data_IF_446534930110
#
_entry.id   IF_446534930110
#
_cell.length_a   1.000
_cell.length_b   1.000
_cell.length_c   1.000
_cell.angle_alpha   90.00
_cell.angle_beta   90.00
_cell.angle_gamma   90.00
#
_symmetry.space_group_name_H-M   'P 1'
#
loop_
_entity.id
_entity.type
_entity.pdbx_description
1 polymer ?
#
# COMPACT_ATOMS: atom_id res chain seq x y z
N UNK A 1 -4.23 -1.50 19.65
CA UNK A 1 -4.62 -2.78 18.75
C UNK A 1 -5.32 -2.26 17.71
N UNK A 2 -5.15 -2.33 16.66
CA UNK A 2 -5.84 -2.26 15.26
C UNK A 2 -7.40 -3.39 15.29
N UNK A 3 -8.44 -2.30 15.21
CA UNK A 3 -9.44 -3.40 15.34
C UNK A 3 -10.28 -2.83 14.35
N UNK A 4 -11.05 -3.68 13.82
CA UNK A 4 -12.01 -3.55 12.40
C UNK A 4 -13.34 -3.64 13.18
N UNK A 5 -13.90 -2.55 12.65
CA UNK A 5 -15.76 -2.19 13.71
C UNK A 5 -16.69 -2.15 12.03
N UNK A 6 -16.99 -2.71 11.26
CA UNK A 6 -18.70 -2.66 10.27
C UNK A 6 -19.21 -2.45 10.33
N UNK A 7 -19.44 -1.73 11.85
CA UNK A 7 -20.42 -0.50 12.06
C UNK A 7 -19.88 0.94 11.70
N UNK A 8 -19.12 1.27 11.43
CA UNK A 8 -18.58 2.40 10.82
C UNK A 8 -18.19 3.28 9.68
N UNK A 9 -18.18 3.83 9.02
CA UNK A 9 -17.57 4.42 7.10
C UNK A 9 -16.49 3.43 6.86
N UNK A 10 -16.69 2.97 5.73
CA UNK A 10 -15.31 2.40 5.21
C UNK A 10 -14.39 3.70 4.78
N UNK A 11 -13.33 2.64 5.41
CA UNK A 11 -11.87 3.52 5.37
C UNK A 11 -11.05 2.76 6.47
N UNK A 12 -9.89 3.17 6.92
CA UNK A 12 -8.47 2.39 7.33
C UNK A 12 -9.06 3.00 9.01
N UNK A 13 -9.51 1.81 9.66
CA UNK A 13 -9.06 0.00 9.60
C UNK A 13 -10.01 -0.73 9.04
N UNK A 14 -11.18 -0.47 8.39
CA UNK A 14 -12.40 -0.70 7.91
C UNK A 14 -11.96 -0.68 6.31
N UNK A 15 -11.31 -1.33 5.78
CA UNK A 15 -10.98 -1.37 4.47
C UNK A 15 -9.97 0.11 4.34
N UNK A 16 -10.50 0.72 3.30
CA UNK A 16 -9.44 1.65 2.51
C UNK A 16 -10.42 2.65 1.80
N UNK A 17 -10.15 3.87 1.45
CA UNK A 17 -10.91 4.82 0.71
C UNK A 17 -9.68 5.15 -0.30
N UNK A 18 -9.77 5.57 -1.60
CA UNK A 18 -8.77 5.61 -2.21
C UNK A 18 -7.48 6.79 -1.69
N UNK A 19 -8.14 8.11 -0.63
CA UNK A 19 -7.57 8.72 -0.75
C UNK A 19 -6.53 8.68 0.72
N UNK A 20 -7.06 7.23 1.00
CA UNK A 20 -6.21 6.75 2.69
C UNK A 20 -4.42 6.70 2.65
N UNK A 21 -3.68 6.97 3.19
CA UNK A 21 -2.19 7.28 3.02
C UNK A 21 -1.95 5.84 3.57
N UNK A 22 -2.21 5.15 2.57
CA UNK A 22 -1.48 3.60 2.39
C UNK A 22 -0.15 3.52 3.27
N UNK A 23 0.75 4.22 2.30
CA UNK A 23 1.82 3.97 2.71
C UNK A 23 2.21 4.43 4.13
N UNK A 24 1.74 5.86 5.03
CA UNK A 24 2.45 5.90 6.24
C UNK A 24 1.61 5.29 7.31
N UNK A 25 0.48 4.71 6.86
CA UNK A 25 -0.07 4.10 7.61
C UNK A 25 0.28 2.35 7.77
N UNK A 26 0.81 2.03 6.86
CA UNK A 26 2.00 0.73 6.64
C UNK A 26 2.73 0.86 7.60
N UNK A 27 3.46 1.75 7.19
CA UNK A 27 4.53 1.93 7.71
C UNK A 27 4.93 2.40 9.67
N UNK A 28 3.80 3.15 9.69
CA UNK A 28 3.82 3.60 11.04
C UNK A 28 3.14 1.71 11.91
N UNK A 29 2.30 1.00 11.09
CA UNK A 29 2.37 -0.12 12.34
C UNK A 29 2.83 -0.79 12.21
N UNK A 30 3.83 -0.81 11.23
CA UNK A 30 5.63 -1.13 11.05
C UNK A 30 6.78 -0.85 11.87
N UNK A 31 6.72 0.36 12.16
CA UNK A 31 8.07 1.01 12.61
C UNK A 31 7.68 1.58 14.30
N UNK A 32 6.37 1.94 14.46
CA UNK A 32 6.08 2.42 15.68
C UNK A 32 5.11 1.89 16.83
N UNK A 33 5.66 2.00 18.08
CA UNK A 33 4.40 1.82 19.08
C UNK A 33 3.16 2.26 18.82
N UNK A 34 2.48 1.62 17.87
CA UNK A 34 1.12 2.18 17.52
C UNK A 34 0.34 2.59 18.86
N UNK A 35 0.14 1.75 20.20
CA UNK A 35 -0.23 1.90 21.11
C UNK A 35 0.32 2.60 22.30
N UNK A 36 1.12 3.22 22.09
CA UNK A 36 1.80 4.30 22.55
C UNK A 36 0.98 5.42 22.75
N UNK A 37 1.13 6.07 23.76
CA UNK A 37 0.31 7.84 24.04
C UNK A 37 0.52 8.64 23.50
N UNK A 38 -0.44 8.97 22.12
CA UNK A 38 -0.25 10.14 21.54
C UNK A 38 -0.01 9.27 20.05
N UNK A 39 0.45 8.49 19.58
CA UNK A 39 0.64 7.57 18.86
C UNK A 39 -0.22 6.51 17.85
N UNK A 40 -0.37 6.31 16.92
CA UNK A 40 -1.46 5.52 16.39
C UNK A 40 -0.80 4.94 14.78
N UNK A 41 -1.28 4.34 14.17
CA UNK A 41 -1.15 3.98 12.76
C UNK A 41 -1.10 4.96 11.53
N UNK A 42 -1.82 6.20 12.29
CA UNK A 42 -1.93 7.57 11.35
C UNK A 42 -0.94 8.71 11.72
N UNK A 43 0.37 8.06 12.58
CA UNK A 43 1.05 8.97 13.33
C UNK A 43 1.42 10.04 11.84
N UNK A 44 2.39 8.83 11.30
CA UNK A 44 2.93 9.18 10.09
C UNK A 44 2.42 10.09 8.88
N UNK A 45 0.92 10.03 8.61
CA UNK A 45 0.07 10.71 7.98
C UNK A 45 -0.16 12.22 8.48
N UNK A 46 0.22 12.21 9.81
CA UNK A 46 0.15 13.65 10.88
C UNK A 46 1.50 14.40 10.71
N UNK A 47 2.16 13.96 9.87
CA UNK A 47 3.78 14.41 9.87
C UNK A 47 3.68 14.90 8.27
N UNK A 48 4.26 16.44 8.57
CA UNK A 48 3.87 17.14 6.82
C UNK A 48 4.91 16.75 5.47
N UNK A 49 5.30 15.54 5.58
CA UNK A 49 6.13 15.34 4.41
C UNK A 49 5.42 14.78 2.69
N UNK A 50 4.29 14.49 3.04
CA UNK A 50 3.43 14.52 1.85
C UNK A 50 2.81 15.17 1.50
N UNK A 51 2.30 15.19 0.30
CA UNK A 51 1.53 16.20 -0.61
C UNK A 51 0.50 16.52 -0.11
N UNK A 52 -0.15 17.38 0.25
CA UNK A 52 -1.86 17.45 1.16
C UNK A 52 -2.68 16.63 0.55
N UNK A 53 -2.93 16.76 -0.99
CA UNK A 53 -4.28 15.69 -1.81
C UNK A 53 -3.66 15.76 -3.02
N UNK A 54 -4.41 14.72 -3.98
CA UNK A 54 -4.06 14.89 -5.31
C UNK A 54 -4.56 16.06 -5.97
N UNK A 55 -3.85 16.44 -7.37
CA UNK A 55 -4.35 17.39 -7.95
C UNK A 55 -5.33 17.87 -8.36
N UNK A 56 -6.04 16.26 -8.57
CA UNK A 56 -7.70 16.16 -9.10
C UNK A 56 -8.28 15.41 -7.74
N UNK A 57 -9.53 15.63 -6.90
CA UNK A 57 -10.17 15.44 -6.03
C UNK A 57 -10.78 13.63 -6.84
N UNK A 58 -10.81 12.70 -5.92
CA UNK A 58 -11.52 11.49 -6.03
C UNK A 58 -13.31 11.83 -6.49
N UNK A 59 -13.91 11.23 -7.18
CA UNK A 59 -14.60 11.05 -7.42
C UNK A 59 -15.44 10.24 -6.53
N UNK A 60 -17.15 11.01 -5.28
CA UNK A 60 -17.92 9.95 -4.20
C UNK A 60 -18.46 8.37 -5.08
N UNK A 61 -18.34 8.39 -6.47
CA UNK A 61 -19.31 7.37 -6.86
C UNK A 61 -18.25 6.71 -7.90
N UNK A 62 -18.36 5.25 -8.62
CA UNK A 62 -17.85 4.90 -9.69
C UNK A 62 -18.06 5.30 -10.64
N UNK A 63 -16.68 5.62 -11.67
CA UNK A 63 -15.20 5.34 -11.29
C UNK A 63 -14.80 6.15 -10.52
N UNK A 64 -13.83 5.63 -9.15
CA UNK A 64 -13.65 6.34 -8.11
C UNK A 64 -12.52 6.85 -8.38
N UNK A 65 -11.50 6.78 -9.61
CA UNK A 65 -10.08 7.41 -10.18
C UNK A 65 -11.00 8.82 -10.80
N UNK A 66 -9.80 9.86 -10.91
CA UNK A 66 -9.62 10.87 -11.79
C UNK A 66 -9.63 10.18 -13.43
N UNK A 67 -10.09 11.04 -14.18
CA UNK A 67 -9.87 10.78 -15.84
C UNK A 67 -8.47 10.64 -15.37
N UNK A 68 -8.08 10.11 -16.88
CA UNK A 68 -6.13 9.97 -17.14
C UNK A 68 -5.63 11.66 -17.49
N UNK A 69 -4.83 12.35 -16.75
CA UNK A 69 -4.32 13.66 -17.45
C UNK A 69 -3.84 13.12 -18.82
N UNK A 70 -4.44 15.00 -19.55
CA UNK A 70 -3.97 15.01 -20.91
C UNK A 70 -5.11 14.01 -21.75
N UNK A 71 -4.94 13.99 -23.33
CA UNK A 71 -6.25 13.11 -24.00
C UNK A 71 -6.13 11.74 -24.58
N UNK A 72 -5.95 10.84 -23.63
CA UNK A 72 -5.95 9.52 -24.05
C UNK A 72 -7.23 9.34 -24.78
N UNK A 73 -7.02 8.38 -25.81
CA UNK A 73 -7.95 8.04 -26.46
C UNK A 73 -9.53 7.66 -25.80
N UNK A 74 -9.61 8.16 -25.75
CA UNK A 74 -11.50 7.54 -25.51
C UNK A 74 -12.68 7.07 -26.51
N UNK A 75 -12.98 6.19 -26.15
CA UNK A 75 -13.70 5.50 -27.35
C UNK A 75 -14.95 5.86 -27.49
N UNK A 76 -15.25 6.59 -28.38
CA UNK A 76 -16.08 7.97 -28.81
C UNK A 76 -17.57 7.05 -28.70
N UNK A 77 -17.97 5.90 -28.30
CA UNK A 77 -18.80 4.45 -27.97
C UNK A 77 -19.04 3.89 -26.93
N UNK A 78 -19.89 3.55 -26.82
CA UNK A 78 -20.29 2.80 -25.45
C UNK A 78 -19.94 1.47 -26.12
N UNK A 79 -18.85 0.66 -26.55
CA UNK A 79 -18.94 -0.58 -26.99
C UNK A 79 -19.89 -1.76 -26.13
N UNK A 80 -20.36 -2.58 -27.51
CA UNK A 80 -21.35 -3.08 -27.08
C UNK A 80 -20.95 -4.77 -27.39
N UNK A 81 -19.82 -4.92 -27.62
CA UNK A 81 -18.92 -6.04 -27.87
C UNK A 81 -17.95 -5.94 -27.37
N UNK A 82 -18.24 -6.50 -26.02
CA UNK A 82 -16.94 -7.22 -25.17
C UNK A 82 -16.59 -8.40 -25.26
N UNK A 83 -15.00 -8.84 -25.92
CA UNK A 83 -14.87 -10.11 -25.92
C UNK A 83 -13.96 -10.23 -24.94
N UNK A 84 -14.51 -10.80 -23.80
CA UNK A 84 -14.02 -11.10 -22.34
C UNK A 84 -13.10 -12.22 -22.83
N UNK A 85 -12.05 -12.63 -22.60
CA UNK A 85 -10.61 -13.67 -22.79
C UNK A 85 -11.43 -15.12 -21.94
N UNK A 86 -11.93 -16.48 -22.60
CA UNK A 86 -11.96 -17.32 -21.78
C UNK A 86 -11.16 -18.25 -21.69
N UNK A 87 -9.80 -17.53 -21.77
CA UNK A 87 -8.72 -18.96 -21.07
C UNK A 87 -8.63 -19.23 -19.74
N UNK A 88 -8.15 -20.12 -19.08
CA UNK A 88 -8.28 -20.21 -18.02
C UNK A 88 -7.00 -19.72 -17.41
N UNK A 89 -7.26 -19.47 -15.95
CA UNK A 89 -6.49 -18.33 -15.58
C UNK A 89 -4.64 -18.25 -15.70
N UNK A 90 -4.50 -20.12 -16.06
CA UNK A 90 -3.12 -20.65 -16.54
C UNK A 90 -2.89 -20.37 -17.32
N UNK A 91 -3.69 -19.56 -18.68
CA UNK A 91 -2.76 -18.61 -19.43
C UNK A 91 -2.40 -17.32 -19.57
N UNK A 92 -2.34 -16.84 -18.33
CA UNK A 92 -1.81 -15.58 -18.20
C UNK A 92 -0.95 -15.56 -17.00
N UNK A 93 0.23 -15.24 -17.39
CA UNK A 93 1.29 -14.26 -16.46
C UNK A 93 0.92 -13.43 -15.22
N UNK A 94 1.35 -13.64 -14.27
CA UNK A 94 1.27 -12.36 -13.04
C UNK A 94 2.43 -11.61 -13.16
N UNK A 95 2.25 -10.16 -13.54
CA UNK A 95 2.82 -9.06 -13.73
C UNK A 95 2.97 -8.45 -12.60
N UNK A 96 2.06 -8.09 -11.73
CA UNK A 96 1.87 -7.13 -10.08
C UNK A 96 1.25 -7.72 -9.24
N UNK A 97 1.50 -7.57 -7.69
CA UNK A 97 0.93 -7.76 -6.92
C UNK A 97 0.68 -6.59 -6.14
N UNK A 98 -0.30 -5.41 -6.44
CA UNK A 98 -0.89 -4.98 -6.39
C UNK A 98 -2.32 -4.25 -5.03
N UNK A 99 -2.33 -6.17 -4.28
CA UNK A 99 -2.82 -5.91 -3.41
C UNK A 99 -2.08 -5.80 -1.79
N UNK A 100 -0.65 -5.55 -1.96
CA UNK A 100 -0.11 -4.95 -0.84
C UNK A 100 1.07 -4.07 -1.12
N UNK A 101 0.89 -2.49 -1.42
CA UNK A 101 1.83 -1.34 -2.38
C UNK A 101 2.40 -1.53 -1.46
N UNK A 102 2.16 -1.24 0.21
CA UNK A 102 3.40 -0.57 0.78
C UNK A 102 4.39 -1.92 0.33
N UNK A 103 4.74 -3.11 1.12
CA UNK A 103 5.63 -4.13 0.53
C UNK A 103 6.33 -3.74 -0.84
N UNK A 104 5.09 -3.74 -1.98
CA UNK A 104 5.87 -4.06 -3.01
C UNK A 104 6.62 -2.72 -3.32
N UNK A 105 6.04 -1.47 -3.14
CA UNK A 105 7.19 -0.15 -3.03
C UNK A 105 8.30 -0.11 -2.03
N UNK A 106 8.19 -0.47 -1.02
CA UNK A 106 9.34 0.64 0.46
C UNK A 106 10.07 -1.30 1.32
N UNK A 107 9.31 -2.32 0.90
CA UNK A 107 9.79 -3.38 1.70
C UNK A 107 10.59 -4.56 0.66
N UNK A 108 10.10 -4.61 -0.30
CA UNK A 108 10.80 -5.51 -1.30
C UNK A 108 12.34 -4.94 -1.57
N UNK A 109 13.43 -5.24 -1.85
CA UNK A 109 14.37 -4.90 -2.53
C UNK A 109 14.58 -4.51 -4.07
N UNK A 110 14.82 -3.67 -4.40
CA UNK A 110 14.97 -3.43 -5.55
C UNK A 110 14.67 -4.27 -7.06
N UNK A 111 16.21 -5.07 -6.10
CA UNK A 111 16.59 -6.20 -7.26
C UNK A 111 15.35 -7.45 -7.29
N UNK A 112 14.36 -7.22 -6.70
CA UNK A 112 13.20 -8.72 -6.08
C UNK A 112 11.92 -8.03 -6.72
N UNK A 113 11.88 -6.99 -7.19
CA UNK A 113 10.47 -6.37 -7.44
C UNK A 113 9.77 -7.06 -8.34
N UNK A 114 11.15 -7.27 -9.63
CA UNK A 114 10.37 -8.12 -10.31
C UNK A 114 10.43 -9.91 -10.18
N UNK A 115 11.01 -10.20 -9.34
CA UNK A 115 10.63 -11.93 -9.21
C UNK A 115 9.43 -11.67 -8.06
N UNK A 116 9.36 -10.71 -7.25
CA UNK A 116 8.39 -10.53 -6.04
C UNK A 116 6.74 -10.30 -7.16
N UNK A 117 6.72 -9.41 -8.19
CA UNK A 117 5.56 -9.37 -8.86
C UNK A 117 5.04 -10.53 -9.48
N UNK A 118 6.30 -11.36 -9.91
CA UNK A 118 5.77 -12.69 -11.18
C UNK A 118 5.74 -13.54 -9.97
N UNK A 119 5.74 -13.67 -8.67
CA UNK A 119 5.75 -14.81 -7.97
C UNK A 119 3.86 -15.09 -7.57
N UNK A 120 3.77 -16.67 -7.20
CA UNK A 120 2.50 -16.75 -7.08
C UNK A 120 2.09 -16.66 -5.33
N UNK A 121 1.11 -16.66 -4.48
CA UNK A 121 0.87 -16.60 -3.30
C UNK A 121 1.17 -17.95 -2.46
N UNK A 122 1.44 -18.66 -3.02
CA UNK A 122 1.87 -19.78 -2.46
C UNK A 122 3.32 -19.89 -1.79
N UNK A 123 4.29 -18.98 -2.86
CA UNK A 123 5.24 -18.71 -2.65
C UNK A 123 5.70 -17.47 -1.45
N UNK A 124 5.09 -16.57 -1.03
CA UNK A 124 4.83 -15.90 0.27
C UNK A 124 4.36 -17.00 1.79
N UNK A 125 3.30 -17.64 1.31
CA UNK A 125 3.06 -18.84 2.28
C UNK A 125 4.67 -19.77 2.22
N UNK A 126 5.34 -19.88 1.66
CA UNK A 126 6.45 -20.85 1.52
C UNK A 126 7.23 -19.76 2.23
N UNK A 127 7.68 -18.56 2.55
CA UNK A 127 8.46 -17.64 3.02
C UNK A 127 9.17 -16.73 2.04
N UNK A 128 9.28 -17.08 0.80
CA UNK A 128 10.37 -16.59 -0.27
C UNK A 128 11.19 -15.54 -0.31
N UNK A 129 10.07 -14.44 -0.09
CA UNK A 129 10.66 -13.14 -0.07
C UNK A 129 10.98 -12.53 1.88
N UNK A 130 10.33 -13.54 3.17
CA UNK A 130 10.34 -13.13 4.11
C UNK A 130 11.08 -12.41 4.64
N UNK A 131 12.68 -13.10 4.50
CA UNK A 131 14.09 -12.91 4.64
C UNK A 131 14.56 -11.46 4.24
N UNK A 132 14.45 -11.33 2.47
CA UNK A 132 14.87 -9.97 2.30
C UNK A 132 14.27 -8.77 2.19
N UNK A 133 12.95 -9.02 3.06
CA UNK A 133 11.90 -8.12 3.64
C UNK A 133 12.22 -7.60 4.91
N UNK A 134 12.70 -8.51 5.49
CA UNK A 134 12.81 -8.82 7.37
C UNK A 134 14.69 -7.96 7.34
N UNK A 135 15.31 -8.21 6.25
CA UNK A 135 16.61 -7.20 5.82
C UNK A 135 16.57 -5.76 5.55
N UNK A 136 15.25 -5.53 4.52
CA UNK A 136 15.49 -4.25 4.08
C UNK A 136 14.59 -3.62 5.42
N UNK A 137 13.47 -4.18 6.55
CA UNK A 137 12.90 -3.43 7.83
C UNK A 137 14.09 -3.20 8.81
N UNK A 138 15.14 -3.98 9.01
CA UNK A 138 16.23 -3.71 9.85
C UNK A 138 17.00 -2.65 9.47
N UNK A 139 17.15 -2.35 7.76
CA UNK A 139 18.37 -1.65 7.16
C UNK A 139 17.17 -0.17 7.45
N UNK A 140 16.21 -0.32 7.25
CA UNK A 140 15.21 1.09 7.55
C UNK A 140 14.82 1.24 8.77
N UNK A 141 14.56 0.43 9.93
CA UNK A 141 14.60 0.78 11.16
C UNK A 141 16.14 1.41 11.84
N UNK A 142 17.04 0.48 11.40
CA UNK A 142 18.42 1.10 12.11
C UNK A 142 18.80 2.69 11.32
N UNK A 143 18.63 2.96 9.97
CA UNK A 143 18.71 3.83 9.91
C UNK A 143 17.90 5.24 10.05
N UNK A 144 16.58 4.90 10.78
CA UNK A 144 15.55 5.76 10.64
C UNK A 144 15.66 5.92 12.32
N UNK A 145 16.34 5.02 13.37
CA UNK A 145 15.97 4.99 14.69
C UNK A 145 16.23 6.53 15.63
N UNK A 146 17.37 7.00 15.31
CA UNK A 146 17.59 8.21 15.94
C UNK A 146 17.12 9.56 15.61
N UNK A 147 16.35 9.59 13.89
CA UNK A 147 15.37 10.66 13.68
C UNK A 147 13.85 10.35 14.39
N UNK A 148 13.53 9.37 14.43
CA UNK A 148 12.47 8.63 15.39
C UNK A 148 11.94 9.02 16.48
N UNK A 149 13.52 8.86 17.28
CA UNK A 149 13.58 9.13 18.33
C UNK A 149 13.96 10.84 18.56
N UNK A 150 14.51 11.36 17.80
CA UNK A 150 15.03 12.85 18.29
C UNK A 150 13.35 13.49 17.84
N UNK A 151 12.54 12.65 17.23
CA UNK A 151 10.90 13.44 17.03
C UNK A 151 10.14 12.97 18.24
N UNK A 152 10.74 12.43 19.27
CA UNK A 152 9.89 11.90 20.37
C UNK A 152 9.00 10.55 19.93
N UNK A 153 9.27 10.10 18.94
CA UNK A 153 8.14 8.86 18.89
C UNK A 153 8.74 7.36 19.16
N UNK A 154 7.93 6.71 19.90
CA UNK A 154 7.94 5.61 20.43
C UNK A 154 8.41 4.14 19.07
N UNK A 155 9.15 3.68 18.83
CA UNK A 155 9.12 2.69 18.09
C UNK A 155 8.69 1.12 18.67
N UNK A 156 7.87 0.09 18.09
CA UNK A 156 7.67 -1.17 18.75
C UNK A 156 8.86 -2.51 18.95
N UNK A 157 9.88 -2.17 18.23
CA UNK A 157 11.15 -2.87 18.32
C UNK A 157 12.44 -1.91 18.50
N UNK A 158 13.08 -1.98 19.16
CA UNK A 158 14.49 -1.17 20.08
C UNK A 158 15.49 -2.31 20.08
#
# INVERSE_FOLDING_TARGET
MLTINPSLPAGFPNGRKPADPVIDITLAAILLDIDADGQSAATFAGIPLNPPANDVAFPSGFPFLAPPQGNPRISATSGTTFNFRTAPDTAYERVDRMGFPALSTALVPSALKIPYNDASPVNDANGEFAGPIVETLTAITMALQDDLNRAELNLCAD
#
